data_IF_222061422366
#
_entry.id   IF_222061422366
#
_cell.length_a   1.000
_cell.length_b   1.000
_cell.length_c   1.000
_cell.angle_alpha   90.00
_cell.angle_beta   90.00
_cell.angle_gamma   90.00
#
_symmetry.space_group_name_H-M   'P 1'
#
loop_
_entity.id
_entity.type
_entity.pdbx_description
1 polymer ?
#
# COMPACT_ATOMS: atom_id res chain seq x y z
N UNK A 1 26.22 -5.97 38.70
CA UNK A 1 26.42 -7.27 37.63
C UNK A 1 25.46 -6.49 36.22
N UNK A 2 26.11 -6.36 35.40
CA UNK A 2 25.98 -5.45 33.73
C UNK A 2 25.31 -6.79 33.43
N UNK A 3 23.96 -6.81 33.19
CA UNK A 3 23.09 -7.23 32.55
C UNK A 3 23.57 -7.17 30.91
N UNK A 4 24.35 -7.93 30.49
CA UNK A 4 23.97 -8.17 28.53
C UNK A 4 23.20 -8.33 28.05
N UNK A 5 21.89 -7.73 27.76
CA UNK A 5 21.04 -7.27 26.60
C UNK A 5 21.40 -8.64 25.27
N UNK A 6 21.35 -9.22 25.64
CA UNK A 6 21.20 -10.31 24.21
C UNK A 6 20.33 -10.05 23.13
N UNK A 7 20.07 -9.43 22.81
CA UNK A 7 19.50 -8.65 21.68
C UNK A 7 19.82 -9.90 20.43
N UNK A 8 18.98 -10.85 20.65
CA UNK A 8 18.65 -12.13 19.73
C UNK A 8 18.33 -11.41 18.70
N UNK A 9 19.00 -11.72 17.65
CA UNK A 9 18.50 -11.60 16.38
C UNK A 9 17.08 -11.75 15.62
N UNK A 10 16.35 -10.86 15.84
CA UNK A 10 14.90 -11.24 16.04
C UNK A 10 14.32 -11.64 14.61
N UNK A 11 13.97 -12.82 13.96
CA UNK A 11 13.87 -13.54 12.40
C UNK A 11 12.04 -13.54 12.76
N UNK A 12 11.55 -13.40 11.64
CA UNK A 12 9.97 -13.46 11.43
C UNK A 12 9.59 -14.35 10.20
N UNK A 13 9.08 -15.51 9.73
CA UNK A 13 9.06 -16.34 8.43
C UNK A 13 7.77 -16.03 8.00
N UNK A 14 6.91 -15.06 7.70
CA UNK A 14 6.04 -14.96 6.92
C UNK A 14 4.70 -15.80 6.35
N UNK A 15 4.20 -16.76 6.86
CA UNK A 15 3.92 -17.73 6.01
C UNK A 15 2.19 -17.53 6.57
N UNK A 16 1.85 -17.47 4.87
CA UNK A 16 0.08 -17.97 5.15
C UNK A 16 -0.54 -19.27 5.50
N UNK A 17 -1.45 -18.57 6.54
CA UNK A 17 -2.09 -20.10 6.65
C UNK A 17 -3.57 -19.63 7.44
N UNK A 18 -4.30 -19.72 6.09
CA UNK A 18 -5.44 -19.53 6.63
C UNK A 18 -6.57 -20.59 6.26
N UNK A 19 -7.81 -20.02 7.13
CA UNK A 19 -8.52 -21.14 6.92
C UNK A 19 -9.73 -20.62 5.90
N UNK A 20 -10.95 -20.89 6.07
CA UNK A 20 -12.46 -20.20 5.14
C UNK A 20 -12.98 -19.89 6.41
N UNK A 21 -13.37 -18.19 6.14
CA UNK A 21 -14.17 -17.67 6.45
C UNK A 21 -13.18 -17.28 7.55
N UNK A 22 -11.75 -17.12 7.87
CA UNK A 22 -10.44 -16.20 8.40
C UNK A 22 -10.89 -14.73 8.09
N UNK A 23 -10.88 -13.86 9.62
CA UNK A 23 -11.00 -12.47 9.24
C UNK A 23 -9.69 -11.86 10.20
N UNK A 24 -8.83 -11.44 9.48
CA UNK A 24 -8.16 -10.25 9.89
C UNK A 24 -7.71 -8.93 9.83
N UNK A 25 -7.58 -8.17 10.89
CA UNK A 25 -7.20 -7.21 10.93
C UNK A 25 -5.80 -6.25 11.14
N UNK A 26 -5.44 -5.73 9.92
CA UNK A 26 -3.98 -5.51 9.70
C UNK A 26 -3.92 -3.72 9.56
N UNK A 27 -3.23 -3.37 10.49
CA UNK A 27 -2.49 -2.02 10.23
C UNK A 27 -1.54 -1.64 10.02
N UNK A 28 -1.45 -0.70 8.78
CA UNK A 28 -0.56 -0.25 8.24
C UNK A 28 -0.55 1.29 8.40
N UNK A 29 0.76 1.62 9.00
CA UNK A 29 1.47 2.68 9.18
C UNK A 29 2.76 3.25 8.01
N UNK A 30 2.53 4.07 7.41
CA UNK A 30 3.64 4.26 6.33
C UNK A 30 3.80 5.72 6.72
N UNK A 31 5.51 5.98 6.97
CA UNK A 31 6.22 7.45 7.49
C UNK A 31 6.32 7.99 6.03
N UNK A 32 6.22 8.86 5.95
CA UNK A 32 7.12 10.08 4.78
C UNK A 32 7.44 11.09 5.48
N UNK A 33 8.98 11.14 4.70
CA UNK A 33 9.67 12.36 4.70
C UNK A 33 9.79 12.64 3.64
N UNK A 34 9.59 13.63 3.03
CA UNK A 34 9.78 14.48 1.55
C UNK A 34 10.43 15.44 1.42
N UNK A 35 11.30 15.81 0.68
CA UNK A 35 11.67 17.05 -0.09
C UNK A 35 11.81 17.56 -1.11
N UNK A 36 10.61 18.31 -1.31
CA UNK A 36 9.66 18.71 -2.60
C UNK A 36 10.50 19.38 -2.97
N UNK A 37 10.46 19.72 -4.34
CA UNK A 37 11.28 21.09 -5.35
C UNK A 37 10.57 22.15 -4.85
N UNK A 38 11.71 23.20 -5.63
CA UNK A 38 11.01 24.18 -5.84
C UNK A 38 10.41 25.19 -4.34
N UNK A 39 11.21 25.04 -3.13
CA UNK A 39 11.30 25.28 -2.12
C UNK A 39 10.33 25.15 -1.11
N UNK A 40 9.60 24.40 -1.30
CA UNK A 40 8.53 23.73 -0.59
C UNK A 40 8.72 23.48 0.67
N UNK A 41 10.03 23.08 1.05
CA UNK A 41 10.75 22.46 1.82
C UNK A 41 10.46 21.15 2.27
N UNK A 42 10.81 20.96 3.48
CA UNK A 42 10.80 18.69 3.72
C UNK A 42 9.46 19.46 4.50
N UNK A 43 8.75 18.17 3.98
CA UNK A 43 7.15 17.48 3.90
C UNK A 43 7.20 16.11 5.04
N UNK A 44 6.52 15.99 5.89
CA UNK A 44 6.27 14.92 6.96
C UNK A 44 4.79 14.16 7.19
N UNK A 45 4.56 13.47 6.40
CA UNK A 45 3.28 12.54 6.48
C UNK A 45 3.45 11.37 7.14
N UNK A 46 2.26 11.08 8.16
CA UNK A 46 1.60 9.67 8.59
C UNK A 46 0.70 8.82 7.92
N UNK A 47 0.75 7.95 7.15
CA UNK A 47 -0.83 7.65 6.84
C UNK A 47 -0.74 5.95 7.34
N UNK A 48 -1.96 6.00 8.82
CA UNK A 48 -2.44 4.68 8.83
C UNK A 48 -3.62 4.16 8.46
N UNK A 49 -3.76 3.09 8.22
CA UNK A 49 -4.38 2.12 7.35
C UNK A 49 -4.96 0.67 8.05
N UNK A 50 -6.73 1.10 8.53
CA UNK A 50 -6.99 -0.02 8.76
C UNK A 50 -7.53 -1.18 7.59
N UNK A 51 -7.02 -2.45 7.75
CA UNK A 51 -7.41 -3.27 5.94
C UNK A 51 -7.77 -4.47 6.41
N UNK A 52 -9.04 -4.72 6.51
CA UNK A 52 -9.63 -5.63 6.62
C UNK A 52 -9.54 -7.19 5.68
N UNK A 53 -9.46 -8.49 5.88
CA UNK A 53 -8.98 -9.25 5.26
C UNK A 53 -9.55 -10.38 5.59
N UNK A 54 -10.68 -11.00 4.53
CA UNK A 54 -11.21 -11.88 4.64
C UNK A 54 -11.04 -13.11 3.74
N UNK A 55 -11.30 -14.81 4.23
CA UNK A 55 -10.80 -15.39 3.64
C UNK A 55 -11.99 -16.33 2.94
N UNK A 56 -12.45 -15.63 1.76
CA UNK A 56 -13.61 -16.14 1.71
C UNK A 56 -13.63 -17.89 1.19
N UNK A 57 -12.92 -18.12 0.54
CA UNK A 57 -12.29 -19.67 0.48
C UNK A 57 -10.90 -19.85 -0.21
N UNK A 58 -10.37 -21.25 0.41
CA UNK A 58 -9.50 -22.05 0.22
C UNK A 58 -9.52 -23.29 -0.85
N UNK A 59 -8.67 -23.49 -1.94
CA UNK A 59 -8.19 -24.61 -2.53
C UNK A 59 -6.81 -24.81 -2.63
N UNK A 60 -6.79 -26.37 -3.22
CA UNK A 60 -5.15 -26.23 -3.53
C UNK A 60 -4.26 -25.24 -4.42
N UNK A 61 -5.07 -24.65 -5.41
CA UNK A 61 -4.32 -23.59 -5.56
C UNK A 61 -3.63 -22.11 -5.01
N UNK A 62 -4.75 -22.15 -3.78
CA UNK A 62 -4.91 -20.76 -3.12
C UNK A 62 -5.89 -20.31 -3.00
N UNK A 63 -5.89 -18.78 -1.86
CA UNK A 63 -7.17 -18.47 -1.47
C UNK A 63 -8.08 -17.49 -2.38
N UNK A 64 -9.35 -17.45 -2.35
CA UNK A 64 -9.98 -16.45 -2.42
C UNK A 64 -10.34 -15.65 -1.16
N UNK A 65 -10.21 -14.11 -1.82
CA UNK A 65 -9.80 -13.45 0.12
C UNK A 65 -10.61 -11.81 -0.79
N UNK A 66 -12.02 -11.32 0.17
CA UNK A 66 -11.78 -10.26 0.13
C UNK A 66 -10.61 -9.37 0.91
N UNK A 67 -10.35 -8.37 0.40
CA UNK A 67 -9.52 -7.16 0.92
C UNK A 67 -10.41 -5.35 0.80
N UNK A 68 -10.24 -5.29 1.77
CA UNK A 68 -11.06 -3.95 1.90
C UNK A 68 -10.27 -3.12 3.33
N UNK A 69 -10.05 -1.75 2.48
CA UNK A 69 -9.25 -0.75 3.42
C UNK A 69 -10.83 -0.03 3.87
N UNK A 70 -11.04 -0.68 5.36
CA UNK A 70 -11.91 0.09 6.93
C UNK A 70 -11.64 0.89 6.73
N UNK A 71 -10.42 1.90 7.10
CA UNK A 71 -10.57 3.23 7.55
C UNK A 71 -9.28 3.42 7.17
N UNK A 72 -8.67 4.92 7.02
CA UNK A 72 -7.70 5.30 6.69
C UNK A 72 -7.24 7.30 7.29
N UNK A 73 -6.30 7.42 8.55
CA UNK A 73 -5.80 8.59 8.60
C UNK A 73 -4.83 8.86 8.03
N UNK A 74 -4.75 10.44 7.90
CA UNK A 74 -3.34 10.85 7.41
C UNK A 74 -2.84 12.11 8.28
N UNK A 75 -2.08 11.83 8.89
CA UNK A 75 -0.97 12.86 10.01
C UNK A 75 0.22 13.65 9.39
N UNK A 76 0.38 14.76 9.90
CA UNK A 76 1.35 15.65 9.78
C UNK A 76 1.38 16.73 9.19
N UNK A 77 2.39 17.38 8.06
CA UNK A 77 2.22 18.58 7.44
C UNK A 77 0.29 18.82 6.99
N UNK A 78 -0.22 19.49 6.91
CA UNK A 78 -1.80 19.67 6.95
C UNK A 78 -1.49 19.77 5.65
N UNK A 79 -0.97 20.99 4.63
CA UNK A 79 -1.03 20.89 3.25
C UNK A 79 -1.31 19.76 2.59
N UNK A 80 -0.32 18.75 2.78
CA UNK A 80 -0.45 17.73 2.51
C UNK A 80 -1.49 16.27 2.90
N UNK A 81 -1.37 16.48 3.98
CA UNK A 81 -1.85 15.25 5.16
C UNK A 81 -3.46 15.84 4.81
N UNK A 82 -4.28 16.90 4.28
CA UNK A 82 -5.36 17.15 4.17
C UNK A 82 -5.96 16.56 2.46
N UNK A 83 -5.16 16.70 1.21
CA UNK A 83 -4.82 16.31 0.16
C UNK A 83 -4.81 14.79 0.36
N UNK A 84 -4.03 14.48 0.72
CA UNK A 84 -4.00 12.53 1.07
C UNK A 84 -4.64 11.95 1.51
N UNK A 85 -5.40 12.80 2.54
CA UNK A 85 -6.82 11.96 3.30
C UNK A 85 -8.37 12.14 2.61
N UNK A 86 -8.38 13.15 2.04
CA UNK A 86 -9.41 13.22 0.76
C UNK A 86 -9.52 12.18 -0.34
N UNK A 87 -8.01 11.90 -0.84
CA UNK A 87 -8.10 11.39 -1.81
C UNK A 87 -7.86 9.72 -1.36
N UNK A 88 -7.18 9.22 0.10
CA UNK A 88 -7.84 8.02 0.78
C UNK A 88 -9.08 7.55 0.71
N UNK A 89 -9.75 8.79 1.39
CA UNK A 89 -11.31 8.66 1.86
C UNK A 89 -12.13 7.98 0.48
N UNK A 90 -11.59 9.09 -1.06
CA UNK A 90 -12.00 8.79 -1.78
C UNK A 90 -12.43 7.28 -2.63
N UNK A 91 -10.92 7.21 -2.90
CA UNK A 91 -10.39 5.96 -4.05
C UNK A 91 -10.34 4.96 -2.96
N UNK A 92 -9.61 4.41 -1.68
CA UNK A 92 -9.51 3.58 -1.16
C UNK A 92 -10.25 3.34 -0.30
N UNK A 93 -11.00 3.97 1.04
CA UNK A 93 -11.67 3.70 2.17
C UNK A 93 -13.22 3.14 1.67
N UNK A 94 -13.45 1.58 2.21
CA UNK A 94 -14.72 1.46 1.76
C UNK A 94 -14.48 0.06 0.64
N UNK A 95 -13.48 0.72 -0.67
CA UNK A 95 -12.65 -0.59 -1.65
C UNK A 95 -12.90 -1.81 -1.08
N UNK A 96 -14.18 -2.56 -1.71
CA UNK A 96 -13.80 -4.37 -1.95
C UNK A 96 -13.10 -4.82 -3.07
N UNK A 97 -11.93 -5.42 -2.84
CA UNK A 97 -11.52 -5.35 -3.77
C UNK A 97 -11.53 -7.39 -3.48
N UNK A 98 -11.77 -8.45 -4.26
CA UNK A 98 -11.83 -10.19 -4.67
C UNK A 98 -10.86 -10.67 -5.28
N UNK A 99 -9.84 -10.94 -4.34
CA UNK A 99 -8.43 -11.12 -4.85
C UNK A 99 -8.13 -12.57 -5.00
N UNK A 100 -8.00 -12.98 -5.95
CA UNK A 100 -7.42 -14.21 -5.72
C UNK A 100 -5.98 -14.47 -5.96
N UNK A 101 -5.56 -15.34 -4.87
CA UNK A 101 -3.94 -15.63 -4.48
C UNK A 101 -3.31 -16.72 -4.93
N UNK A 102 -2.09 -17.16 -5.00
CA UNK A 102 -1.72 -18.47 -4.58
C UNK A 102 -1.35 -18.85 -3.29
N UNK A 103 -0.74 -19.79 -3.34
CA UNK A 103 -0.96 -20.87 -1.77
C UNK A 103 0.15 -20.29 -0.97
N UNK A 104 1.20 -18.90 -1.25
CA UNK A 104 2.02 -18.42 -0.31
C UNK A 104 1.31 -17.23 -0.69
N UNK A 105 0.44 -16.91 -0.48
CA UNK A 105 -0.50 -15.38 -0.79
C UNK A 105 -0.32 -14.24 -1.48
N UNK A 106 0.49 -14.84 -2.38
CA UNK A 106 0.94 -13.59 -2.98
C UNK A 106 -0.88 -13.60 -4.35
N UNK A 107 -1.00 -12.45 -4.91
CA UNK A 107 -2.36 -12.16 -5.58
C UNK A 107 -1.78 -12.61 -7.43
N UNK A 108 -2.50 -13.14 -7.71
CA UNK A 108 -2.07 -13.57 -9.39
C UNK A 108 -3.33 -12.89 -9.92
N UNK A 109 -4.54 -12.46 -9.51
CA UNK A 109 -5.50 -11.92 -9.78
C UNK A 109 -6.55 -11.13 -9.41
N UNK A 110 -7.90 -10.17 -9.51
CA UNK A 110 -9.03 -9.18 -9.41
C UNK A 110 -9.79 -9.90 -9.77
N UNK A 111 -10.49 -10.46 -9.03
CA UNK A 111 -12.10 -11.58 -9.18
C UNK A 111 -12.99 -10.40 -9.59
N UNK A 112 -12.65 -9.14 -9.24
CA UNK A 112 -14.31 -7.88 -9.57
C UNK A 112 -13.69 -6.72 -10.24
N UNK A 113 -12.67 -6.88 -10.91
CA UNK A 113 -11.76 -6.02 -11.63
C UNK A 113 -12.37 -4.72 -12.15
N UNK A 114 -13.53 -5.42 -12.98
CA UNK A 114 -14.25 -4.27 -13.41
C UNK A 114 -14.83 -3.45 -12.69
N UNK A 115 -15.44 -3.85 -11.41
CA UNK A 115 -16.12 -2.73 -10.37
C UNK A 115 -15.39 -2.37 -9.66
N UNK A 116 -14.06 -2.62 -9.36
CA UNK A 116 -12.83 -1.79 -8.98
C UNK A 116 -12.15 -0.59 -9.78
N UNK A 117 -12.33 -1.11 -10.95
CA UNK A 117 -11.85 0.14 -12.02
C UNK A 117 -12.72 1.21 -12.45
N UNK A 118 -13.91 0.31 -12.50
CA UNK A 118 -15.04 1.48 -12.81
C UNK A 118 -15.24 2.52 -11.38
N UNK A 119 -15.31 2.40 -10.05
CA UNK A 119 -15.73 2.98 -9.14
C UNK A 119 -14.69 3.87 -8.83
N UNK A 120 -13.00 3.48 -9.29
CA UNK A 120 -12.29 4.53 -9.07
C UNK A 120 -12.02 5.67 -10.31
N UNK A 121 -11.73 5.06 -11.63
CA UNK A 121 -12.67 5.43 -12.78
C UNK A 121 -13.07 6.85 -12.26
N UNK A 122 -14.44 6.49 -12.03
CA UNK A 122 -15.65 7.20 -11.52
C UNK A 122 -15.32 8.90 -11.07
N UNK A 123 -14.72 8.56 -9.79
CA UNK A 123 -14.11 8.89 -9.08
C UNK A 123 -12.90 10.05 -9.44
N UNK A 124 -12.12 9.59 -10.22
CA UNK A 124 -10.71 10.30 -10.80
C UNK A 124 -11.38 11.54 -11.83
N UNK A 125 -12.17 10.95 -12.33
CA UNK A 125 -12.92 11.88 -13.59
C UNK A 125 -13.40 12.83 -13.09
N UNK A 126 -14.06 11.97 -12.07
CA UNK A 126 -15.21 13.67 -11.30
C UNK A 126 -14.05 15.02 -10.87
N UNK A 127 -13.50 14.21 -9.97
CA UNK A 127 -12.17 15.65 -9.16
C UNK A 127 -11.91 16.08 -10.54
N UNK A 128 -10.93 15.31 -11.80
CA UNK A 128 -10.33 15.93 -12.60
C UNK A 128 -11.56 16.93 -13.46
N UNK A 129 -12.33 16.45 -13.81
CA UNK A 129 -13.18 17.97 -14.36
C UNK A 129 -13.66 18.77 -13.62
N UNK A 130 -13.92 18.84 -11.90
CA UNK A 130 -13.97 19.84 -10.86
C UNK A 130 -12.68 20.48 -11.13
N UNK A 131 -11.50 20.15 -11.14
CA UNK A 131 -10.34 20.76 -11.07
C UNK A 131 -9.67 21.63 -12.23
N UNK A 132 -10.20 21.23 -13.70
CA UNK A 132 -10.18 21.88 -14.74
C UNK A 132 -11.21 23.17 -15.17
N UNK A 133 -12.35 22.76 -14.59
CA UNK A 133 -13.43 23.90 -14.03
C UNK A 133 -12.93 24.94 -13.84
N UNK A 134 -12.32 24.87 -12.38
CA UNK A 134 -11.83 25.39 -11.65
C UNK A 134 -10.79 26.40 -12.26
N UNK A 135 -9.63 26.08 -12.68
CA UNK A 135 -8.76 26.49 -13.43
C UNK A 135 -8.20 25.95 -14.93
N UNK A 136 -9.06 26.79 -16.06
CA UNK A 136 -9.08 26.17 -17.42
C UNK A 136 -7.89 26.36 -18.34
N UNK A 137 -6.96 26.87 -17.18
CA UNK A 137 -5.51 27.27 -17.87
C UNK A 137 -4.43 26.01 -17.61
N UNK A 138 -5.17 24.82 -16.73
CA UNK A 138 -4.61 23.86 -16.78
C UNK A 138 -4.46 22.86 -17.84
N UNK A 139 -5.43 22.60 -18.83
CA UNK A 139 -4.87 22.39 -20.36
C UNK A 139 -4.08 22.71 -21.04
N UNK A 140 -3.74 23.84 -20.78
CA UNK A 140 -2.41 23.90 -21.68
C UNK A 140 -1.24 23.61 -20.72
N UNK A 141 -1.15 23.46 -19.46
CA UNK A 141 0.20 23.07 -19.24
C UNK A 141 0.28 21.38 -18.60
N UNK A 142 -1.07 20.57 -18.88
CA UNK A 142 -1.30 19.72 -18.81
C UNK A 142 -2.89 18.74 -19.50
N UNK A 143 -2.37 18.25 -20.62
CA UNK A 143 -3.84 18.35 -21.23
C UNK A 143 -4.58 17.21 -20.59
N UNK A 144 -5.55 17.24 -20.49
CA UNK A 144 -6.83 16.10 -19.37
C UNK A 144 -6.71 15.29 -20.14
N UNK A 145 -6.74 15.12 -21.56
CA UNK A 145 -6.56 13.70 -22.25
C UNK A 145 -5.47 12.85 -21.51
N UNK A 146 -4.51 13.45 -21.23
CA UNK A 146 -2.73 12.23 -21.05
C UNK A 146 -3.68 11.89 -19.59
N UNK A 147 -3.85 13.07 -18.57
CA UNK A 147 -4.48 12.95 -17.07
C UNK A 147 -5.23 11.24 -16.93
N UNK A 148 -6.12 11.59 -17.67
CA UNK A 148 -7.17 10.72 -17.75
C UNK A 148 -6.74 9.18 -18.33
N UNK A 149 -5.71 9.43 -18.79
CA UNK A 149 -4.62 7.95 -19.80
C UNK A 149 -4.13 7.36 -18.92
N UNK A 150 -3.46 8.52 -17.75
CA UNK A 150 -2.41 7.95 -16.87
C UNK A 150 -3.33 7.01 -15.62
N UNK A 151 -4.35 8.44 -15.18
CA UNK A 151 -5.36 7.69 -14.28
C UNK A 151 -6.14 5.91 -14.48
N UNK A 152 -6.65 6.02 -15.63
CA UNK A 152 -6.80 4.43 -16.67
C UNK A 152 -6.01 3.42 -16.42
N UNK A 153 -4.79 3.62 -16.49
CA UNK A 153 -3.60 2.98 -16.35
C UNK A 153 -3.34 2.58 -14.94
N UNK A 154 -3.63 3.24 -13.91
CA UNK A 154 -3.19 2.47 -12.33
C UNK A 154 -4.60 1.63 -12.07
N UNK A 155 -5.67 1.34 -12.95
CA UNK A 155 -6.62 0.80 -12.83
C UNK A 155 -6.35 -0.54 -13.62
N UNK A 156 -5.37 -0.36 -14.33
CA UNK A 156 -4.91 -1.85 -14.55
C UNK A 156 -4.71 -3.12 -13.72
N UNK A 157 -4.89 -4.09 -14.49
CA UNK A 157 -4.83 -5.30 -13.34
C UNK A 157 -3.65 -5.67 -12.77
N UNK A 158 -2.29 -5.62 -13.66
CA UNK A 158 -1.02 -5.90 -13.08
C UNK A 158 -0.86 -4.43 -12.63
N UNK A 159 -1.14 -3.15 -12.68
CA UNK A 159 -0.76 -2.80 -11.81
C UNK A 159 -1.44 -1.93 -10.56
N UNK A 160 -2.73 -2.80 -10.29
CA UNK A 160 -3.09 -3.07 -9.34
C UNK A 160 -2.40 -4.43 -8.40
N UNK A 161 -2.39 -5.66 -9.48
CA UNK A 161 -1.67 -6.10 -8.69
C UNK A 161 -0.09 -6.40 -7.79
N UNK A 162 0.60 -5.55 -9.02
CA UNK A 162 2.22 -4.94 -8.27
C UNK A 162 2.26 -4.37 -7.45
N UNK A 163 0.49 -3.44 -7.44
CA UNK A 163 0.82 -2.59 -5.65
C UNK A 163 0.38 -3.38 -4.90
N UNK A 164 -0.60 -4.19 -5.25
CA UNK A 164 -0.79 -5.19 -3.68
C UNK A 164 0.32 -5.77 -3.44
N UNK A 165 1.16 -6.75 -4.20
CA UNK A 165 1.93 -7.48 -3.99
C UNK A 165 3.43 -6.48 -3.21
N UNK A 166 3.62 -5.26 -3.62
CA UNK A 166 4.89 -4.97 -3.49
C UNK A 166 4.84 -3.37 -2.13
N UNK A 167 3.27 -2.74 -2.04
CA UNK A 167 3.39 -2.00 -0.96
C UNK A 167 2.20 -2.19 -0.47
N UNK A 168 1.48 -3.51 0.45
CA UNK A 168 1.16 -3.96 1.60
C UNK A 168 1.61 -4.87 2.30
N UNK A 169 0.94 -5.23 3.29
CA UNK A 169 1.72 -6.47 4.24
C UNK A 169 1.95 -7.11 3.03
N UNK A 170 0.75 -7.65 2.49
CA UNK A 170 1.60 -8.87 1.43
C UNK A 170 2.60 -9.33 0.76
N UNK A 171 3.28 -8.34 0.42
CA UNK A 171 4.79 -8.08 0.35
C UNK A 171 5.77 -9.13 1.01
N UNK A 172 4.78 -9.41 2.26
CA UNK A 172 5.96 -9.76 3.44
C UNK A 172 5.47 -11.50 3.35
N UNK A 173 4.64 -11.91 2.69
CA UNK A 173 4.09 -13.33 2.58
C UNK A 173 5.17 -14.14 1.80
N UNK A 174 5.50 -15.41 2.80
CA UNK A 174 6.34 -16.02 2.01
C UNK A 174 8.11 -15.61 2.21
N UNK A 175 8.18 -14.28 2.91
CA UNK A 175 9.47 -14.06 3.43
C UNK A 175 9.85 -14.21 4.63
N UNK A 176 11.20 -14.71 4.42
CA UNK A 176 12.39 -14.94 6.01
C UNK A 176 13.04 -13.37 6.22
N UNK A 177 12.13 -12.77 7.43
CA UNK A 177 12.64 -11.33 7.58
C UNK A 177 13.66 -11.33 8.67
N UNK A 178 14.54 -10.76 8.80
CA UNK A 178 15.24 -11.23 9.74
C UNK A 178 15.99 -9.19 10.20
N UNK A 179 15.84 -8.77 11.15
CA UNK A 179 16.68 -7.50 11.46
C UNK A 179 17.76 -7.49 10.93
N UNK A 180 17.99 -6.28 10.59
CA UNK A 180 19.37 -5.42 9.55
C UNK A 180 19.60 -6.05 8.19
N UNK A 181 18.65 -7.23 7.88
CA UNK A 181 18.51 -7.59 6.21
C UNK A 181 18.45 -6.33 5.72
N UNK A 182 19.21 -6.31 4.50
CA UNK A 182 18.57 -5.17 3.59
C UNK A 182 18.46 -6.07 2.06
N UNK A 183 17.69 -5.18 1.49
CA UNK A 183 16.99 -5.54 -0.14
C UNK A 183 16.92 -4.62 -1.52
N UNK A 184 17.48 -5.05 -2.18
CA UNK A 184 17.51 -4.13 -3.10
C UNK A 184 16.12 -3.69 -4.13
N UNK A 185 15.38 -2.99 -4.33
CA UNK A 185 14.34 -3.08 -5.32
C UNK A 185 14.31 -1.80 -5.87
N UNK A 186 13.63 -2.17 -7.23
CA UNK A 186 13.37 -1.15 -8.00
C UNK A 186 11.78 -0.71 -8.18
N UNK A 187 11.69 -0.04 -8.10
CA UNK A 187 10.20 0.41 -8.40
C UNK A 187 10.10 1.89 -9.28
N UNK A 188 9.22 2.01 -10.10
CA UNK A 188 9.02 3.07 -11.67
C UNK A 188 10.68 3.62 -11.75
N UNK A 189 11.54 2.62 -12.08
CA UNK A 189 12.78 3.03 -12.17
C UNK A 189 13.47 3.71 -11.37
N UNK A 190 12.99 3.59 -10.37
CA UNK A 190 13.71 4.20 -8.92
C UNK A 190 14.51 3.28 -7.86
N UNK A 191 15.36 3.57 -7.58
CA UNK A 191 16.06 2.22 -6.51
C UNK A 191 16.24 2.71 -4.98
N UNK A 192 15.50 1.49 -4.42
CA UNK A 192 15.77 1.80 -3.24
C UNK A 192 16.31 0.66 -2.15
N UNK A 193 16.77 0.71 -1.10
CA UNK A 193 17.28 -0.14 -0.12
C UNK A 193 16.26 -0.10 0.85
N UNK A 194 15.32 -1.40 0.77
CA UNK A 194 14.62 -1.50 2.13
C UNK A 194 15.55 -2.35 2.87
N UNK A 195 15.33 -1.41 4.69
CA UNK A 195 16.26 -2.53 5.61
C UNK A 195 15.45 -2.57 6.67
N UNK A 196 15.08 -3.99 7.18
CA UNK A 196 14.07 -4.25 8.17
C UNK A 196 14.48 -4.46 9.38
N UNK A 197 13.51 -4.49 10.45
CA UNK A 197 13.63 -4.61 11.89
C UNK A 197 12.25 -5.57 11.89
N UNK A 198 12.66 -6.48 12.78
CA UNK A 198 12.01 -7.45 13.22
C UNK A 198 11.69 -7.62 14.99
N UNK A 199 10.61 -7.40 15.66
CA UNK A 199 10.45 -7.05 16.59
C UNK A 199 9.32 -8.33 17.31
N UNK A 200 9.39 -8.74 18.80
CA UNK A 200 8.63 -9.36 19.35
C UNK A 200 7.89 -8.73 20.03
N UNK A 201 6.93 -8.55 20.21
CA UNK A 201 5.70 -7.63 20.98
C UNK A 201 4.72 -8.61 22.02
N UNK A 202 4.88 -9.08 23.01
CA UNK A 202 3.19 -9.16 23.50
C UNK A 202 2.85 -10.48 23.07
N UNK A 203 3.53 -11.56 21.85
CA UNK A 203 2.49 -12.63 20.56
C UNK A 203 2.69 -12.29 19.85
N UNK A 204 2.77 -10.88 18.97
CA UNK A 204 2.53 -10.05 17.93
C UNK A 204 4.70 -9.86 17.13
N UNK A 205 4.22 -10.57 16.17
CA UNK A 205 5.34 -9.75 15.27
C UNK A 205 4.82 -8.50 14.73
N UNK A 206 6.31 -7.61 14.97
CA UNK A 206 6.29 -6.46 14.09
C UNK A 206 7.12 -6.39 13.13
N UNK A 207 7.36 -6.00 12.16
CA UNK A 207 8.23 -6.12 11.40
C UNK A 207 7.72 -4.58 11.04
N UNK A 208 9.26 -3.86 10.86
CA UNK A 208 9.06 -2.06 10.28
C UNK A 208 10.35 -2.27 9.12
N UNK A 209 9.88 -1.78 8.45
CA UNK A 209 10.63 -1.27 6.98
C UNK A 209 10.72 0.04 6.74
N UNK A 210 12.38 0.14 6.63
CA UNK A 210 12.79 1.63 5.81
C UNK A 210 13.12 1.37 5.03
N UNK A 211 12.61 2.26 4.19
CA UNK A 211 12.99 2.42 2.20
C UNK A 211 13.75 3.56 2.69
N UNK A 212 15.07 3.35 1.52
CA UNK A 212 15.67 4.61 1.19
C UNK A 212 16.69 4.48 -0.12
N UNK A 213 15.95 5.74 -0.52
CA UNK A 213 16.15 5.54 -2.16
C UNK A 213 17.68 5.74 -2.47
N UNK A 214 18.27 5.46 -3.49
CA UNK A 214 19.59 5.17 -3.74
C UNK A 214 20.22 6.66 -4.89
N UNK A 215 19.24 7.49 -4.98
CA UNK A 215 19.98 8.59 -5.60
C UNK A 215 21.00 9.34 -5.51
#
# INVERSE_FOLDING_TARGET
MMGAALTADAQATVKVNFNKNDTTMYKEVVKLDMNLPMGQGNKKITITKNVRYVVLDKTAQGYKIEYNVADMVVDGDKDIADQVQVAGNRYLKGAKMILQTNTDGKVEKILNLDEVAAAGSKNAIADIEEQYKKNPTLEQVLPKAKLMMAISQQFEEKALIDNLNENTFLYYYGKDLKTNNKEDRTKQGIKFTSTYTVANNGGNTVVTTNLKDNM
#
